data_IF_412951351157
#
_entry.id   IF_412951351157
#
_cell.length_a   1.000
_cell.length_b   1.000
_cell.length_c   1.000
_cell.angle_alpha   90.00
_cell.angle_beta   90.00
_cell.angle_gamma   90.00
#
_symmetry.space_group_name_H-M   'P 1'
#
loop_
_entity.id
_entity.type
_entity.pdbx_description
1 polymer ?
#
# COMPACT_ATOMS: atom_id res chain seq x y z
N UNK A 1 18.78 -13.79 -0.06
CA UNK A 1 18.45 -12.61 -0.89
C UNK A 1 17.57 -11.90 -0.24
N UNK A 2 17.42 -10.39 -0.26
CA UNK A 2 16.62 -9.29 0.07
C UNK A 2 15.81 -9.04 -1.33
N UNK A 3 14.71 -10.70 -1.13
CA UNK A 3 13.27 -10.14 -2.05
C UNK A 3 12.56 -8.99 -2.00
N UNK A 4 12.84 -8.17 -2.44
CA UNK A 4 12.37 -7.00 -2.45
C UNK A 4 10.96 -7.30 -2.77
N UNK A 5 10.03 -7.24 -2.24
CA UNK A 5 8.80 -7.36 -2.83
C UNK A 5 8.27 -6.39 -4.33
N UNK A 6 7.40 -6.61 -4.70
CA UNK A 6 6.53 -5.86 -5.25
C UNK A 6 5.79 -5.14 -5.25
N UNK A 7 4.80 -4.16 -5.95
CA UNK A 7 3.79 -3.51 -5.23
C UNK A 7 2.59 -4.13 -5.18
N UNK A 8 2.54 -4.88 -6.28
CA UNK A 8 1.45 -5.94 -6.05
C UNK A 8 1.54 -6.83 -5.22
N UNK A 9 2.53 -7.35 -4.66
CA UNK A 9 2.81 -8.53 -3.37
C UNK A 9 2.64 -7.45 -2.62
N UNK A 10 3.06 -6.50 -1.98
CA UNK A 10 2.33 -5.62 -1.04
C UNK A 10 1.26 -5.33 -1.06
N UNK A 11 0.57 -4.92 -2.01
CA UNK A 11 -0.83 -5.23 -2.44
C UNK A 11 -1.98 -5.79 -1.76
N UNK A 12 -1.24 -7.45 -2.41
CA UNK A 12 -2.04 -8.63 -1.43
C UNK A 12 -1.79 -8.43 0.01
N UNK A 13 -0.94 -8.83 0.32
CA UNK A 13 -0.01 -9.09 1.41
C UNK A 13 -1.36 -8.18 2.28
N UNK A 14 -1.04 -6.38 2.31
CA UNK A 14 -1.87 -5.92 2.78
C UNK A 14 -2.99 -6.30 3.30
N UNK A 15 -4.18 -6.54 2.07
CA UNK A 15 -5.38 -6.97 2.33
C UNK A 15 -5.40 -8.34 3.02
N UNK A 16 -4.69 -9.42 2.58
CA UNK A 16 -4.48 -10.09 3.46
C UNK A 16 -4.50 -10.21 5.55
N UNK A 17 -3.91 -8.80 6.05
CA UNK A 17 -4.01 -8.62 7.01
C UNK A 17 -5.40 -8.26 7.26
N UNK A 18 -6.39 -7.25 5.98
CA UNK A 18 -7.57 -6.63 6.36
C UNK A 18 -8.78 -7.99 7.09
N UNK A 19 -9.74 -7.37 7.87
CA UNK A 19 -10.86 -8.30 8.50
C UNK A 19 -11.70 -8.48 7.81
N UNK A 20 -11.86 -7.28 6.84
CA UNK A 20 -13.09 -7.00 6.14
C UNK A 20 -13.19 -7.89 5.17
N UNK A 21 -14.89 -8.35 5.01
CA UNK A 21 -15.24 -9.39 4.33
C UNK A 21 -15.14 -8.60 2.70
N UNK A 22 -14.51 -9.01 1.43
CA UNK A 22 -14.89 -8.87 0.56
C UNK A 22 -15.28 -10.08 -0.76
N UNK A 23 -16.35 -9.94 -1.15
CA UNK A 23 -16.39 -10.23 -2.70
C UNK A 23 -15.36 -10.56 -3.69
N UNK A 24 -15.32 -11.26 -4.40
CA UNK A 24 -13.94 -11.64 -5.48
C UNK A 24 -14.04 -10.32 -6.44
N UNK A 25 -14.63 -9.58 -6.38
CA UNK A 25 -14.89 -8.44 -7.36
C UNK A 25 -13.88 -7.29 -6.71
N UNK A 26 -14.71 -7.20 -5.66
CA UNK A 26 -13.99 -5.81 -4.59
C UNK A 26 -12.98 -6.15 -4.41
N UNK A 27 -12.28 -7.57 -4.32
CA UNK A 27 -11.03 -7.83 -3.54
C UNK A 27 -9.92 -7.39 -4.80
N UNK A 28 -10.21 -7.74 -5.93
CA UNK A 28 -9.54 -7.31 -7.30
C UNK A 28 -9.26 -6.19 -7.53
N UNK A 29 -11.10 -5.31 -7.44
CA UNK A 29 -10.50 -3.93 -7.40
C UNK A 29 -9.96 -3.16 -6.15
N UNK A 30 -9.75 -3.55 -5.00
CA UNK A 30 -8.55 -3.11 -4.18
C UNK A 30 -7.39 -3.29 -3.99
N UNK A 31 -6.99 -4.60 -5.00
CA UNK A 31 -5.71 -5.54 -5.20
C UNK A 31 -4.99 -4.05 -6.17
N UNK A 32 -5.65 -3.62 -7.65
CA UNK A 32 -5.30 -2.72 -8.55
C UNK A 32 -4.92 -1.44 -8.11
N UNK A 33 -6.02 -0.93 -6.93
CA UNK A 33 -5.87 0.17 -6.36
C UNK A 33 -4.61 0.38 -5.44
N UNK A 34 -4.64 -0.55 -4.50
CA UNK A 34 -3.31 -0.20 -3.74
C UNK A 34 -2.06 -0.74 -4.66
N UNK A 35 -2.05 -1.48 -5.51
CA UNK A 35 -0.71 -1.68 -6.14
C UNK A 35 -0.27 -0.48 -6.78
N UNK A 36 -1.19 0.52 -7.59
CA UNK A 36 -0.56 1.70 -7.86
C UNK A 36 -0.39 2.80 -6.77
N UNK A 37 -1.00 2.92 -5.57
CA UNK A 37 -0.48 3.41 -4.09
C UNK A 37 0.58 2.56 -3.78
N UNK A 38 1.23 1.48 -3.27
CA UNK A 38 2.46 1.15 -3.35
C UNK A 38 3.61 1.10 -4.23
N UNK A 39 3.27 1.03 -5.90
CA UNK A 39 4.12 1.62 -6.67
C UNK A 39 4.53 3.13 -6.48
N UNK A 40 3.62 3.87 -6.08
CA UNK A 40 3.33 5.38 -6.22
C UNK A 40 5.09 5.57 -5.06
N UNK A 41 4.12 5.21 -3.83
CA UNK A 41 4.76 5.39 -2.61
C UNK A 41 6.58 4.66 -2.95
N UNK A 42 6.13 3.53 -3.32
CA UNK A 42 8.02 2.56 -3.38
C UNK A 42 8.88 3.51 -4.91
N UNK A 43 8.60 4.47 -5.17
CA UNK A 43 8.61 4.84 -6.68
C UNK A 43 9.54 6.75 -5.75
N UNK A 44 9.12 7.26 -4.44
CA UNK A 44 9.82 8.11 -4.17
C UNK A 44 10.59 7.88 -3.23
N UNK A 45 11.71 8.90 -3.31
CA UNK A 45 12.76 9.30 -2.62
C UNK A 45 12.69 9.04 -1.01
N UNK A 46 13.79 8.86 -0.27
CA UNK A 46 13.10 8.84 1.43
C UNK A 46 13.13 9.96 1.72
N UNK A 47 13.23 11.41 1.27
CA UNK A 47 12.54 12.09 1.88
C UNK A 47 11.18 12.70 1.44
N UNK A 48 10.76 12.07 0.50
CA UNK A 48 9.89 12.16 0.10
C UNK A 48 8.65 11.49 1.00
N UNK A 49 9.23 10.32 0.79
CA UNK A 49 8.30 8.98 1.59
C UNK A 49 8.06 9.69 2.92
N UNK A 50 9.43 10.30 3.95
CA UNK A 50 9.58 10.83 4.97
C UNK A 50 8.03 11.82 4.83
N UNK A 51 8.06 13.01 4.16
CA UNK A 51 7.15 13.64 3.94
C UNK A 51 5.57 13.22 4.06
N UNK A 52 5.52 12.36 2.89
CA UNK A 52 4.11 11.51 3.15
C UNK A 52 3.99 11.49 4.82
N UNK A 53 4.94 10.56 4.89
CA UNK A 53 4.23 9.94 6.39
C UNK A 53 4.35 10.30 7.49
N UNK A 54 4.79 11.87 7.41
CA UNK A 54 4.61 13.09 7.88
C UNK A 54 3.19 13.98 7.74
N UNK A 55 2.72 13.89 6.57
CA UNK A 55 1.48 14.32 6.21
C UNK A 55 0.52 13.32 6.90
N UNK A 56 0.43 11.92 6.45
CA UNK A 56 -0.55 11.06 7.24
C UNK A 56 -0.24 11.75 8.84
N UNK A 57 1.03 11.21 9.40
CA UNK A 57 0.43 11.77 11.04
C UNK A 57 -0.20 13.18 11.44
N UNK A 58 -0.08 13.70 10.38
CA UNK A 58 -1.00 15.55 10.91
C UNK A 58 -2.75 15.10 10.43
N UNK A 59 -2.93 14.20 9.52
CA UNK A 59 -4.39 13.82 9.50
C UNK A 59 -4.75 12.86 10.51
N UNK A 60 -3.79 12.21 11.74
CA UNK A 60 -4.31 11.30 12.48
C UNK A 60 -4.06 9.90 11.98
N UNK A 61 -3.74 9.60 11.33
CA UNK A 61 -3.42 7.80 10.62
C UNK A 61 -2.24 7.74 11.26
N UNK A 62 -2.51 6.68 12.27
CA UNK A 62 -1.22 6.15 12.98
C UNK A 62 -1.14 4.76 12.97
#
# INVERSE_FOLDING_TARGET
METLFTPAQLAIEYLRRETAPLSPAQYLKRVKQLELEFADLMSLSSIELKEEIDFAWRLGLH
#
